data_IF_457753634211
#
_entry.id   IF_457753634211
#
_cell.length_a   1.000
_cell.length_b   1.000
_cell.length_c   1.000
_cell.angle_alpha   90.00
_cell.angle_beta   90.00
_cell.angle_gamma   90.00
#
_symmetry.space_group_name_H-M   'P 1'
#
loop_
_entity.id
_entity.type
_entity.pdbx_description
1 polymer ?
#
# COMPACT_ATOMS: atom_id res chain seq x y z
N UNK A 1 12.29 1.08 11.21
CA UNK A 1 11.69 0.06 10.34
C UNK A 1 12.06 0.52 8.66
N UNK A 2 12.80 1.70 8.39
CA UNK A 2 13.12 2.04 7.24
C UNK A 2 14.72 1.43 7.17
N UNK A 3 15.59 1.47 8.38
CA UNK A 3 16.86 0.97 8.02
C UNK A 3 16.81 -0.17 7.22
N UNK A 4 16.09 -1.35 8.02
CA UNK A 4 16.23 -2.85 7.68
C UNK A 4 15.89 -3.06 5.54
N UNK A 5 15.21 -2.01 5.48
CA UNK A 5 14.94 -2.08 4.25
C UNK A 5 16.07 -1.97 2.67
N UNK A 6 16.73 -0.74 3.59
CA UNK A 6 18.14 -0.35 2.15
C UNK A 6 19.22 -1.37 2.51
N UNK A 7 19.14 -2.10 3.96
CA UNK A 7 19.97 -3.43 4.17
C UNK A 7 19.66 -4.90 3.19
N UNK A 8 18.36 -4.58 2.90
CA UNK A 8 17.59 -5.85 1.81
C UNK A 8 18.05 -5.06 0.13
N UNK A 9 17.58 -3.66 -0.25
CA UNK A 9 18.60 -3.11 -1.35
C UNK A 9 19.39 -3.44 -1.93
N UNK A 10 20.63 -3.51 -0.98
CA UNK A 10 22.00 -3.96 -1.20
C UNK A 10 22.47 -5.42 -1.46
N UNK A 11 21.36 -5.81 -0.94
CA UNK A 11 22.10 -7.49 -1.35
C UNK A 11 23.23 -7.75 -2.00
N UNK A 12 23.91 -8.07 -2.43
CA UNK A 12 24.77 -8.28 -3.85
C UNK A 12 23.42 -9.52 -4.64
N UNK A 13 23.99 -9.22 -5.52
CA UNK A 13 22.37 -10.20 -6.51
C UNK A 13 21.02 -9.81 -6.97
N UNK A 14 21.07 -8.37 -6.08
CA UNK A 14 19.83 -8.12 -6.35
C UNK A 14 19.97 -6.63 -7.31
N UNK A 15 18.88 -7.27 -8.65
CA UNK A 15 18.90 -6.85 -9.96
C UNK A 15 17.82 -5.13 -9.79
N UNK A 16 16.53 -6.03 -8.86
CA UNK A 16 14.93 -5.23 -8.68
C UNK A 16 14.49 -4.76 -7.36
N UNK A 17 14.28 -3.72 -6.95
CA UNK A 17 13.43 -3.94 -5.92
C UNK A 17 12.19 -2.74 -5.99
N UNK A 18 11.00 -3.63 -5.65
CA UNK A 18 9.86 -3.35 -4.96
C UNK A 18 9.46 -2.79 -3.59
N UNK A 19 9.19 -1.49 -3.13
CA UNK A 19 9.22 -0.61 -2.21
C UNK A 19 7.60 -0.64 -2.05
N UNK A 20 6.72 -1.11 -1.42
CA UNK A 20 5.51 -0.16 -0.97
C UNK A 20 5.25 0.50 0.48
N UNK A 21 5.08 1.45 0.12
CA UNK A 21 4.92 2.34 1.47
C UNK A 21 3.80 3.18 1.67
N UNK A 22 3.11 2.76 3.02
CA UNK A 22 1.84 3.55 3.68
C UNK A 22 1.82 5.28 3.82
N UNK A 23 0.89 6.10 2.87
CA UNK A 23 1.46 7.76 3.01
C UNK A 23 0.59 8.11 4.08
N UNK A 24 0.27 7.30 5.29
CA UNK A 24 -0.74 7.68 6.62
C UNK A 24 -1.70 8.91 5.97
N UNK A 25 -1.16 9.41 6.81
CA UNK A 25 -1.69 11.06 6.96
C UNK A 25 -1.19 12.10 5.96
N UNK A 26 -0.19 12.07 5.31
CA UNK A 26 0.73 13.55 4.69
C UNK A 26 1.27 12.38 4.03
N UNK A 27 1.30 12.48 2.40
CA UNK A 27 1.81 11.77 1.12
C UNK A 27 2.83 12.63 0.92
N UNK A 28 3.09 13.79 0.85
CA UNK A 28 4.26 14.84 1.11
C UNK A 28 5.17 14.50 2.09
N UNK A 29 4.93 14.69 2.98
CA UNK A 29 6.26 14.20 3.99
C UNK A 29 6.64 12.70 4.21
N UNK A 30 5.76 11.73 3.54
CA UNK A 30 6.15 10.32 3.24
C UNK A 30 6.88 10.22 2.35
N UNK A 31 6.96 10.94 1.05
CA UNK A 31 7.26 10.33 0.10
C UNK A 31 9.01 11.19 0.30
N UNK A 32 9.25 12.24 0.82
CA UNK A 32 10.35 13.35 1.23
C UNK A 32 11.01 12.52 2.30
N UNK A 33 10.08 11.51 3.10
CA UNK A 33 11.18 10.43 3.74
C UNK A 33 12.02 9.29 3.03
N UNK A 34 11.00 9.02 2.14
CA UNK A 34 11.54 7.98 1.61
C UNK A 34 12.64 8.73 0.39
N UNK A 35 12.33 9.43 -0.26
CA UNK A 35 13.11 10.13 -0.97
C UNK A 35 14.66 10.59 -0.40
N UNK A 36 14.89 11.07 0.60
CA UNK A 36 15.79 11.51 1.39
C UNK A 36 16.82 10.22 1.88
N UNK A 37 16.14 9.22 1.89
CA UNK A 37 16.68 8.17 2.48
C UNK A 37 17.27 7.23 1.29
N UNK A 38 16.50 7.55 -0.06
CA UNK A 38 17.11 6.88 -1.48
C UNK A 38 18.73 7.94 -1.71
N UNK A 39 18.46 9.33 -1.54
CA UNK A 39 19.57 9.93 -1.69
C UNK A 39 21.00 9.60 -0.58
N UNK A 40 20.67 9.29 0.52
CA UNK A 40 21.48 8.47 1.35
C UNK A 40 22.03 7.80 0.98
N UNK A 41 21.20 6.63 0.41
CA UNK A 41 21.92 5.91 0.02
C UNK A 41 22.60 5.43 -1.58
N UNK A 42 22.74 6.71 -2.47
CA UNK A 42 23.44 7.18 -3.52
C UNK A 42 22.16 6.83 -4.73
N UNK A 43 20.97 7.23 -4.53
CA UNK A 43 19.97 7.09 -5.81
C UNK A 43 19.85 8.67 -5.98
N UNK A 44 19.35 8.40 -7.13
CA UNK A 44 18.73 10.15 -7.78
C UNK A 44 17.35 9.96 -7.85
N UNK A 45 16.48 10.01 -6.94
CA UNK A 45 14.63 9.98 -7.32
C UNK A 45 14.19 11.50 -6.80
N UNK A 46 13.33 11.80 -8.02
CA UNK A 46 12.51 12.17 -8.41
C UNK A 46 12.26 13.34 -7.50
N UNK A 47 11.97 15.19 -7.80
CA UNK A 47 11.40 15.63 -6.39
C UNK A 47 9.92 15.29 -6.23
N UNK A 48 9.59 15.00 -6.93
CA UNK A 48 7.84 14.49 -6.60
C UNK A 48 7.75 13.00 -7.03
N UNK A 49 7.16 12.41 -6.62
CA UNK A 49 6.14 10.82 -6.52
C UNK A 49 6.03 10.74 -8.07
N UNK A 50 5.79 10.15 -9.19
CA UNK A 50 5.10 9.61 -10.18
C UNK A 50 3.63 8.99 -9.85
N UNK A 51 2.49 9.77 -10.03
CA UNK A 51 1.43 8.66 -10.06
C UNK A 51 1.18 7.70 -10.22
N UNK A 52 1.57 7.10 -11.55
CA UNK A 52 1.53 6.17 -12.52
C UNK A 52 2.33 4.84 -11.26
N UNK A 53 3.46 5.40 -10.08
CA UNK A 53 4.30 4.97 -9.40
C UNK A 53 5.25 5.28 -10.06
N UNK A 54 6.70 5.33 -8.66
CA UNK A 54 7.60 5.88 -9.34
C UNK A 54 8.83 4.39 -9.58
N UNK A 55 9.89 4.74 -10.43
CA UNK A 55 10.81 3.77 -10.48
C UNK A 55 12.10 4.75 -10.99
N UNK A 56 13.16 4.29 -10.11
CA UNK A 56 13.94 4.90 -10.37
C UNK A 56 14.92 3.70 -11.22
N UNK A 57 15.80 4.01 -12.08
CA UNK A 57 16.36 2.80 -13.20
C UNK A 57 18.16 2.53 -12.48
N UNK A 58 17.92 1.13 -12.64
CA UNK A 58 19.67 0.66 -12.15
C UNK A 58 20.52 1.39 -12.34
N UNK A 59 21.98 1.43 -11.66
CA UNK A 59 23.17 2.31 -12.12
C UNK A 59 24.01 1.13 -11.77
N UNK A 60 25.53 1.09 -12.75
CA UNK A 60 26.43 0.36 -12.11
C UNK A 60 26.82 -0.35 -10.73
N UNK A 61 26.15 0.52 -9.90
CA UNK A 61 26.19 -0.20 -8.21
C UNK A 61 24.90 -0.05 -7.56
N UNK A 62 24.32 0.28 -8.24
CA UNK A 62 22.51 0.11 -7.73
C UNK A 62 21.71 -0.41 -8.12
N UNK A 63 20.52 -1.47 -7.70
CA UNK A 63 19.60 -1.81 -8.27
C UNK A 63 18.38 -0.74 -8.79
N UNK A 64 17.59 -1.60 -9.62
CA UNK A 64 16.65 -0.99 -10.44
C UNK A 64 15.16 -0.59 -8.86
N UNK A 65 14.92 0.53 -8.54
CA UNK A 65 14.18 0.90 -7.46
C UNK A 65 12.57 1.27 -8.05
N UNK A 66 11.44 0.58 -7.53
CA UNK A 66 10.41 0.86 -7.54
C UNK A 66 9.98 1.37 -6.29
N UNK A 67 9.03 2.57 -6.30
CA UNK A 67 8.23 2.87 -5.18
C UNK A 67 6.97 3.51 -5.50
N UNK A 68 5.81 2.55 -4.75
CA UNK A 68 4.58 2.71 -4.56
C UNK A 68 3.99 3.44 -3.42
N UNK A 69 3.28 4.40 -3.15
CA UNK A 69 2.69 4.67 -2.02
C UNK A 69 1.48 5.20 -2.10
N UNK A 70 0.85 4.26 -1.00
CA UNK A 70 -0.53 3.38 -1.03
C UNK A 70 -1.25 4.83 -0.57
N UNK A 71 -2.54 4.78 -0.69
CA UNK A 71 -3.29 3.72 -1.50
C UNK A 71 -2.72 3.91 -3.61
N UNK A 72 -2.90 5.09 -3.57
CA UNK A 72 -2.35 5.49 -5.68
C UNK A 72 -1.76 6.23 -5.65
N UNK A 73 -0.68 6.26 -4.71
CA UNK A 73 0.73 7.46 -5.22
C UNK A 73 -0.03 9.06 -5.30
N UNK A 74 -0.65 9.11 -4.82
CA UNK A 74 -1.71 10.81 -5.43
C UNK A 74 -2.72 10.92 -3.58
N UNK A 75 -2.93 10.13 -3.10
CA UNK A 75 -4.06 10.02 -2.02
C UNK A 75 -3.20 9.85 -0.50
N UNK A 76 -3.19 10.06 1.07
CA UNK A 76 -2.82 9.53 2.06
C UNK A 76 -4.06 8.54 2.40
N UNK A 77 -3.38 7.38 3.31
CA UNK A 77 -3.95 6.08 3.14
C UNK A 77 -2.72 4.95 3.62
N UNK A 78 -3.42 3.80 3.67
CA UNK A 78 -2.83 2.85 4.22
C UNK A 78 -3.25 1.60 3.10
N UNK A 79 -2.92 0.40 3.50
CA UNK A 79 -3.12 -0.79 2.78
C UNK A 79 -4.56 -1.10 2.67
N UNK A 80 -5.36 -0.83 3.85
CA UNK A 80 -6.64 -1.07 4.33
C UNK A 80 -7.38 0.10 3.23
N UNK A 81 -6.82 1.09 2.81
CA UNK A 81 -7.63 2.02 2.43
C UNK A 81 -7.45 1.15 0.57
N UNK A 82 -6.49 0.52 -0.09
CA UNK A 82 -6.40 0.08 -0.88
C UNK A 82 -7.24 -1.23 -1.25
N UNK A 83 -7.39 -1.87 -0.28
CA UNK A 83 -8.32 -2.79 -0.15
C UNK A 83 -9.64 -2.92 -0.24
N UNK A 84 -9.74 -1.59 0.91
CA UNK A 84 -11.32 -0.92 0.63
C UNK A 84 -12.19 -0.88 -0.66
N UNK A 85 -10.99 0.12 -1.62
CA UNK A 85 -11.28 -0.07 -2.96
C UNK A 85 -11.79 -1.38 -3.90
N UNK A 86 -11.20 -2.28 -3.41
CA UNK A 86 -10.68 -3.19 -4.55
C UNK A 86 -12.23 -4.12 -3.60
N UNK A 87 -12.84 -3.94 -2.70
CA UNK A 87 -14.14 -4.58 -2.24
C UNK A 87 -15.88 -4.33 -3.49
N UNK A 88 -16.29 -5.00 -3.58
CA UNK A 88 -17.23 -5.56 -4.85
C UNK A 88 -18.51 -4.32 -4.19
N UNK A 89 -18.85 -3.77 -5.19
CA UNK A 89 -19.78 -2.39 -4.79
C UNK A 89 -21.27 -3.19 -4.58
N UNK A 90 -21.38 -4.26 -4.59
CA UNK A 90 -22.44 -5.10 -4.28
C UNK A 90 -22.55 -5.78 -3.06
N UNK A 91 -21.05 -5.78 -2.46
CA UNK A 91 -20.52 -6.69 -1.35
C UNK A 91 -21.76 -6.58 -0.20
N UNK A 92 -22.50 -7.74 0.18
CA UNK A 92 -23.44 -7.17 1.12
C UNK A 92 -23.33 -7.47 2.57
N UNK A 93 -21.77 -7.45 2.68
CA UNK A 93 -21.23 -7.59 4.24
C UNK A 93 -19.80 -6.17 4.09
N UNK A 94 -19.81 -5.68 3.58
CA UNK A 94 -19.32 -4.30 3.51
C UNK A 94 -20.13 -3.22 4.26
N UNK A 95 -20.70 -2.82 3.90
CA UNK A 95 -22.04 -2.43 4.30
C UNK A 95 -22.61 -2.45 5.95
N UNK A 96 -21.93 -3.64 6.18
CA UNK A 96 -22.63 -4.30 7.58
C UNK A 96 -21.47 -4.05 8.96
N UNK A 97 -19.88 -4.26 7.78
CA UNK A 97 -18.80 -4.10 8.83
C UNK A 97 -18.27 -2.47 9.08
N UNK A 98 -19.29 -1.68 8.17
CA UNK A 98 -19.10 -0.06 8.29
C UNK A 98 -20.05 0.29 9.61
N UNK A 99 -21.12 -0.04 9.15
CA UNK A 99 -22.23 -0.36 10.57
C UNK A 99 -22.04 -0.89 12.05
N UNK A 100 -21.13 -1.82 11.75
CA UNK A 100 -20.64 -2.52 12.84
C UNK A 100 -19.40 -1.29 13.56
N UNK A 101 -18.55 -1.13 12.77
CA UNK A 101 -17.33 -0.23 13.43
C UNK A 101 -18.04 1.08 14.08
N UNK A 102 -18.51 1.90 13.06
CA UNK A 102 -19.31 3.08 13.60
C UNK A 102 -20.04 2.88 14.15
N UNK A 103 -20.83 2.15 14.67
CA UNK A 103 -21.63 1.99 16.11
C UNK A 103 -21.25 1.68 17.21
N UNK A 104 -19.67 1.16 17.27
CA UNK A 104 -19.20 1.44 18.64
C UNK A 104 -18.77 2.92 19.07
N UNK A 105 -19.30 3.11 20.63
CA UNK A 105 -19.16 4.42 21.45
C UNK A 105 -17.79 4.61 21.07
N UNK A 106 -17.52 6.12 21.04
CA UNK A 106 -15.85 6.25 21.15
C UNK A 106 -15.32 5.79 22.42
N UNK A 107 -15.84 6.45 23.52
CA UNK A 107 -15.37 5.53 24.70
C UNK A 107 -14.99 4.03 25.13
N UNK A 108 -16.09 3.23 24.17
CA UNK A 108 -15.47 1.81 24.00
C UNK A 108 -14.65 1.73 22.94
N UNK A 109 -13.87 2.31 22.03
CA UNK A 109 -13.17 2.13 20.95
C UNK A 109 -11.79 1.66 21.71
N UNK A 110 -11.46 0.63 20.81
CA UNK A 110 -10.05 0.30 21.22
C UNK A 110 -9.06 0.69 20.69
N UNK A 111 -9.33 1.25 18.97
CA UNK A 111 -8.45 1.56 18.30
C UNK A 111 -8.82 3.35 18.17
N UNK A 112 -7.82 3.51 17.71
CA UNK A 112 -7.38 4.95 17.52
C UNK A 112 -8.49 5.77 16.22
N UNK A 113 -8.97 6.58 16.39
CA UNK A 113 -9.75 7.18 15.25
C UNK A 113 -8.64 7.64 13.72
N UNK A 114 -8.06 7.49 13.69
CA UNK A 114 -7.37 7.49 12.39
C UNK A 114 -6.96 6.07 11.70
N UNK A 115 -7.38 4.80 12.73
CA UNK A 115 -7.24 3.87 12.20
C UNK A 115 -9.25 2.82 11.77
N UNK A 116 -10.01 3.77 11.91
CA UNK A 116 -11.34 3.79 11.46
C UNK A 116 -11.83 2.77 10.33
N UNK A 117 -10.76 3.30 9.12
CA UNK A 117 -10.80 2.30 8.06
C UNK A 117 -10.38 1.01 7.88
N UNK A 118 -8.80 1.04 8.83
CA UNK A 118 -8.22 -0.63 9.03
C UNK A 118 -9.50 -1.71 9.83
N UNK A 119 -9.89 -0.56 10.85
CA UNK A 119 -11.00 -1.66 11.63
C UNK A 119 -12.21 -1.79 10.90
N UNK A 120 -12.59 -1.02 9.95
CA UNK A 120 -13.96 -1.67 9.15
C UNK A 120 -12.96 -2.99 8.23
N UNK A 121 -12.06 -2.79 7.60
CA UNK A 121 -11.47 -3.69 6.51
C UNK A 121 -12.11 -5.12 7.24
N UNK A 122 -11.30 -4.90 8.40
CA UNK A 122 -10.44 -5.77 9.54
C UNK A 122 -12.15 -6.89 9.68
N UNK A 123 -13.16 -6.23 9.86
CA UNK A 123 -14.52 -6.50 10.40
C UNK A 123 -14.67 -7.47 8.74
N UNK A 124 -15.14 -6.55 8.30
CA UNK A 124 -15.30 -7.12 6.81
C UNK A 124 -14.31 -8.77 6.59
N UNK A 125 -12.89 -8.74 6.67
CA UNK A 125 -12.31 -9.75 6.77
C UNK A 125 -12.94 -11.33 7.37
N UNK A 126 -13.00 -10.63 8.67
CA UNK A 126 -13.71 -11.09 9.77
C UNK A 126 -14.70 -12.02 9.30
N UNK A 127 -15.57 -11.97 8.15
CA UNK A 127 -16.58 -12.40 7.58
C UNK A 127 -16.92 -13.15 6.47
N UNK A 128 -15.36 -13.10 6.24
CA UNK A 128 -15.54 -14.39 4.96
C UNK A 128 -15.01 -15.69 5.23
N UNK A 129 -14.86 -16.54 4.25
CA UNK A 129 -14.95 -17.88 4.52
C UNK A 129 -13.73 -18.59 5.35
N UNK A 130 -12.48 -17.63 4.58
CA UNK A 130 -10.86 -17.87 5.20
C UNK A 130 -10.27 -16.60 5.73
N UNK A 131 -10.98 -16.03 6.68
CA UNK A 131 -10.81 -14.62 7.63
C UNK A 131 -9.17 -14.82 7.63
N UNK A 132 -8.57 -14.44 6.33
CA UNK A 132 -6.93 -14.49 6.35
C UNK A 132 -6.42 -12.93 6.18
N UNK A 133 -4.98 -12.71 6.22
CA UNK A 133 -4.15 -11.51 6.10
C UNK A 133 -4.70 -10.97 4.47
N UNK A 134 -4.55 -9.78 4.67
CA UNK A 134 -4.98 -9.21 3.61
C UNK A 134 -4.43 -9.56 1.83
N UNK A 135 -3.43 -10.30 2.41
CA UNK A 135 -2.58 -10.73 1.23
C UNK A 135 -2.82 -11.26 0.67
N UNK A 136 -3.71 -12.43 1.45
CA UNK A 136 -4.14 -13.97 0.64
C UNK A 136 -5.47 -13.48 0.48
N UNK A 137 -6.28 -13.03 0.95
CA UNK A 137 -7.72 -12.31 0.48
C UNK A 137 -7.96 -12.02 -0.87
N UNK A 138 -6.74 -11.62 -1.79
CA UNK A 138 -6.91 -11.35 -3.13
C UNK A 138 -7.00 -13.03 -3.71
N UNK A 139 -6.07 -13.75 -3.02
CA UNK A 139 -6.39 -15.26 -3.59
C UNK A 139 -7.72 -16.30 -3.85
N UNK A 140 -8.97 -15.30 -2.71
CA UNK A 140 -9.79 -16.12 -2.76
C UNK A 140 -11.29 -15.18 -3.83
N UNK A 141 -10.55 -14.07 -4.59
CA UNK A 141 -11.63 -14.11 -5.39
C UNK A 141 -12.83 -12.69 -4.72
N UNK A 142 -12.18 -12.64 -3.29
CA UNK A 142 -13.49 -11.40 -2.83
C UNK A 142 -13.19 -10.18 -2.99
N UNK A 143 -12.12 -10.01 -3.75
CA UNK A 143 -11.90 -8.51 -4.24
C UNK A 143 -12.07 -8.63 -5.45
N UNK A 144 -12.32 -7.10 -5.90
CA UNK A 144 -12.27 -6.78 -7.44
C UNK A 144 -11.08 -6.61 -7.92
N UNK A 145 -10.74 -7.20 -8.88
CA UNK A 145 -8.83 -7.13 -9.37
C UNK A 145 -9.04 -6.38 -10.86
N UNK A 146 -10.09 -6.32 -11.58
CA UNK A 146 -10.19 -5.72 -12.96
C UNK A 146 -10.42 -4.13 -12.48
N UNK A 147 -10.53 -3.73 -11.48
CA UNK A 147 -10.60 -2.05 -11.24
C UNK A 147 -9.40 -1.41 -11.72
N UNK A 148 -9.90 0.18 -12.19
CA UNK A 148 -8.42 1.05 -12.79
C UNK A 148 -7.35 1.42 -11.48
N UNK A 149 -7.32 1.11 -10.14
CA UNK A 149 -6.70 1.34 -9.41
C UNK A 149 -6.02 -0.19 -8.71
N UNK A 150 -6.16 -1.08 -9.41
CA UNK A 150 -5.54 -2.70 -9.37
C UNK A 150 -4.97 -2.60 -11.07
N UNK A 151 -5.26 -1.91 -12.07
CA UNK A 151 -4.56 -1.86 -13.16
C UNK A 151 -3.28 -1.21 -13.41
N UNK A 152 -3.43 -0.28 -12.27
CA UNK A 152 -2.01 0.61 -12.21
C UNK A 152 -0.99 0.28 -11.33
N UNK A 153 -1.18 -0.32 -10.36
CA UNK A 153 -0.46 -0.88 -9.63
C UNK A 153 0.01 -1.98 -10.23
N UNK A 154 -0.80 -3.00 -11.17
CA UNK A 154 -0.08 -4.22 -11.69
C UNK A 154 0.61 -3.39 -12.94
N UNK A 155 0.33 -2.54 -13.54
CA UNK A 155 1.07 -1.78 -14.78
C UNK A 155 2.49 -1.46 -14.21
N UNK A 156 2.39 -0.64 -12.79
CA UNK A 156 3.62 -0.59 -12.07
C UNK A 156 4.57 -1.83 -11.93
N UNK A 157 3.98 -2.63 -11.31
CA UNK A 157 4.76 -3.91 -11.41
C UNK A 157 5.48 -4.35 -12.40
N UNK A 158 4.73 -4.87 -13.58
CA UNK A 158 5.08 -5.22 -14.82
C UNK A 158 6.27 -3.91 -15.44
N UNK A 159 6.07 -2.49 -15.17
CA UNK A 159 7.11 -1.82 -15.88
C UNK A 159 8.77 -1.58 -14.83
N UNK A 160 8.29 -2.49 -13.31
CA UNK A 160 9.43 -2.67 -12.73
C UNK A 160 10.05 -3.92 -12.71
N UNK A 161 9.58 -5.15 -12.88
CA UNK A 161 9.88 -6.36 -12.75
C UNK A 161 10.18 -6.99 -14.15
N UNK A 162 9.46 -6.33 -14.83
CA UNK A 162 9.38 -7.03 -16.69
C UNK A 162 10.41 -6.58 -17.78
#
# INVERSE_FOLDING_TARGET
MLDSIWLEVRQPGRQVVGIVVDADINLRARWNAVRDRLVDEGFNPPTQPDPEGTIIPETEDLPRVGIWLMPDNQSTGELEDFVARMIHGDDPVWPLAEVYIEGIPLADRKFAENKTQRAKVHAWLAAREDPRQMGQAIRARDLEVDGELCDKFVSWLRRLFG
#
